data_IF_040040933493
#
_entry.id   IF_040040933493
#
_cell.length_a   1.000
_cell.length_b   1.000
_cell.length_c   1.000
_cell.angle_alpha   90.00
_cell.angle_beta   90.00
_cell.angle_gamma   90.00
#
_symmetry.space_group_name_H-M   'P 1'
#
loop_
_entity.id
_entity.type
_entity.pdbx_description
1 polymer ?
#
# COMPACT_ATOMS: atom_id res chain seq x y z
N UNK A 1 -3.41 -29.93 12.01
CA UNK A 1 -2.39 -28.18 12.73
C UNK A 1 -2.26 -27.47 11.90
N UNK A 2 -2.18 -26.13 12.33
CA UNK A 2 -2.73 -24.84 11.88
C UNK A 2 -1.53 -24.45 11.40
N UNK A 3 -1.41 -23.90 10.29
CA UNK A 3 -0.28 -23.80 9.45
C UNK A 3 0.25 -22.18 9.62
N UNK A 4 0.92 -21.65 11.38
CA UNK A 4 0.79 -20.22 12.03
C UNK A 4 1.74 -19.54 10.77
N UNK A 5 2.14 -19.80 10.36
CA UNK A 5 2.95 -18.64 8.83
C UNK A 5 1.61 -18.23 7.87
N UNK A 6 1.35 -18.93 7.48
CA UNK A 6 -0.12 -18.30 6.85
C UNK A 6 -1.20 -17.07 7.82
N UNK A 7 -0.24 -15.96 7.51
CA UNK A 7 -0.72 -14.93 8.11
C UNK A 7 -0.43 -13.28 7.79
N UNK A 8 -1.25 -12.50 8.24
CA UNK A 8 -1.17 -11.23 7.11
C UNK A 8 -0.95 -10.02 9.09
N UNK A 9 -0.62 -9.19 8.80
CA UNK A 9 -0.46 -8.49 10.35
C UNK A 9 -2.07 -8.09 10.46
N UNK A 10 -2.20 -7.80 11.37
CA UNK A 10 -3.47 -7.01 12.27
C UNK A 10 -3.31 -5.72 11.57
N UNK A 11 -4.40 -5.26 11.21
CA UNK A 11 -4.61 -3.70 10.69
C UNK A 11 -5.83 -3.40 11.57
N UNK A 12 -5.44 -2.02 12.37
CA UNK A 12 -5.58 -1.81 13.47
C UNK A 12 -6.44 -0.05 12.93
N UNK A 13 -6.27 -0.14 11.31
CA UNK A 13 -7.16 1.13 10.72
C UNK A 13 -8.69 0.39 10.69
N UNK A 14 -9.19 -0.80 10.62
CA UNK A 14 -10.70 -1.13 10.32
C UNK A 14 -11.79 -0.19 11.25
N UNK A 15 -12.38 0.21 10.38
CA UNK A 15 -13.54 0.51 11.11
C UNK A 15 -14.94 0.85 10.13
N UNK A 16 -16.26 0.61 11.26
CA UNK A 16 -17.46 0.89 10.85
C UNK A 16 -18.59 1.74 12.03
N UNK A 17 -19.52 2.43 11.33
CA UNK A 17 -20.36 2.88 12.02
C UNK A 17 -21.83 2.62 11.98
N UNK A 18 -21.64 1.19 10.77
CA UNK A 18 -22.78 0.62 10.39
C UNK A 18 -23.48 0.06 11.40
N UNK A 19 -24.91 0.05 11.47
CA UNK A 19 -26.19 -0.27 12.50
C UNK A 19 -25.60 -2.21 12.98
N UNK A 20 -25.85 -2.83 12.28
CA UNK A 20 -25.12 -4.20 12.54
C UNK A 20 -24.06 -4.36 13.41
N UNK A 21 -22.86 -3.73 12.95
CA UNK A 21 -21.65 -3.38 13.51
C UNK A 21 -21.44 -3.31 14.47
N UNK A 22 -22.07 -2.09 15.01
CA UNK A 22 -22.39 -1.54 16.20
C UNK A 22 -23.32 -2.35 17.43
N UNK A 23 -24.35 -3.21 16.76
CA UNK A 23 -24.61 -4.09 17.31
C UNK A 23 -24.23 -5.43 18.48
N UNK A 24 -23.64 -5.76 17.00
CA UNK A 24 -22.31 -6.97 17.31
C UNK A 24 -21.84 -6.73 18.33
N UNK A 25 -20.94 -5.37 17.95
CA UNK A 25 -19.75 -5.03 19.11
C UNK A 25 -20.27 -4.71 20.57
N UNK A 26 -21.49 -4.30 20.82
CA UNK A 26 -22.88 -3.45 21.89
C UNK A 26 -22.39 -5.43 22.54
N UNK A 27 -23.23 -6.21 22.08
CA UNK A 27 -23.19 -7.72 22.21
C UNK A 27 -22.21 -8.25 22.69
N UNK A 28 -21.09 -8.19 21.65
CA UNK A 28 -19.65 -8.62 22.48
C UNK A 28 -18.75 -8.44 23.48
N UNK A 29 -19.33 -6.86 23.60
CA UNK A 29 -18.64 -6.31 24.95
C UNK A 29 -19.18 -6.19 25.90
N UNK A 30 -20.75 -6.62 26.30
CA UNK A 30 -21.47 -7.28 27.39
C UNK A 30 -20.71 -8.38 27.85
N UNK A 31 -20.68 -9.28 26.83
CA UNK A 31 -20.24 -10.60 27.38
C UNK A 31 -18.79 -10.55 27.90
N UNK A 32 -17.62 -9.89 26.71
CA UNK A 32 -16.62 -9.55 27.44
C UNK A 32 -16.37 -9.06 28.72
N UNK A 33 -17.40 -8.60 29.21
CA UNK A 33 -17.53 -7.29 30.51
C UNK A 33 -17.05 -8.25 31.92
N UNK A 34 -17.34 -9.61 31.72
CA UNK A 34 -16.98 -10.69 32.71
C UNK A 34 -16.12 -11.03 32.69
N UNK A 35 -14.92 -11.30 31.64
CA UNK A 35 -13.62 -11.65 31.75
C UNK A 35 -12.28 -10.34 32.08
N UNK A 36 -12.76 -9.22 31.64
CA UNK A 36 -11.84 -7.88 32.16
C UNK A 36 -12.31 -7.69 33.14
N UNK A 37 -10.77 -6.93 33.79
CA UNK A 37 -10.64 -6.93 35.48
C UNK A 37 -11.68 -5.56 35.68
N UNK A 38 -11.36 -4.60 34.68
CA UNK A 38 -12.26 -3.28 35.21
C UNK A 38 -13.42 -2.98 35.97
N UNK A 39 -14.24 -1.65 36.31
CA UNK A 39 -15.47 -1.65 36.07
C UNK A 39 -16.35 -1.60 35.18
N UNK A 40 -17.57 -2.14 35.31
CA UNK A 40 -18.31 -2.15 33.92
C UNK A 40 -18.45 -0.70 33.35
N UNK A 41 -18.90 0.26 33.62
CA UNK A 41 -18.80 1.81 33.26
C UNK A 41 -17.64 2.04 32.37
N UNK A 42 -16.64 1.91 32.74
CA UNK A 42 -15.54 2.41 32.21
C UNK A 42 -15.02 1.55 31.06
N UNK A 43 -15.67 -0.14 31.59
CA UNK A 43 -14.99 -1.02 30.12
C UNK A 43 -16.08 -0.49 28.88
N UNK A 44 -16.89 -0.50 29.24
CA UNK A 44 -17.88 0.11 27.45
C UNK A 44 -17.25 0.87 26.48
N UNK A 45 -17.09 2.31 27.18
CA UNK A 45 -16.45 2.89 26.03
C UNK A 45 -15.29 3.28 25.75
N UNK A 46 -14.22 2.64 26.68
CA UNK A 46 -12.48 2.71 26.58
C UNK A 46 -12.04 1.28 25.30
N UNK A 47 -12.93 0.06 25.70
CA UNK A 47 -12.66 -1.16 24.90
C UNK A 47 -13.81 -1.38 23.58
N UNK A 48 -14.58 -0.83 23.50
CA UNK A 48 -15.28 -1.16 22.81
C UNK A 48 -14.73 -0.63 21.45
N UNK A 49 -13.68 -0.03 21.04
CA UNK A 49 -13.18 0.40 19.81
C UNK A 49 -12.03 -0.55 19.59
N UNK A 50 -11.23 -0.72 20.15
CA UNK A 50 -10.13 -1.93 20.30
C UNK A 50 -11.23 -3.22 19.79
N UNK A 51 -12.10 -3.44 20.72
CA UNK A 51 -12.90 -4.70 20.08
C UNK A 51 -13.59 -4.77 18.56
N UNK A 52 -14.33 -3.57 18.16
CA UNK A 52 -14.38 -3.67 17.27
C UNK A 52 -13.46 -3.50 15.65
N UNK A 53 -12.55 -3.26 16.19
CA UNK A 53 -11.03 -3.40 15.29
C UNK A 53 -10.87 -4.56 14.92
N UNK A 54 -10.67 -5.68 16.38
CA UNK A 54 -10.05 -6.72 16.04
C UNK A 54 -11.28 -7.51 15.15
N UNK A 55 -12.21 -7.64 15.70
CA UNK A 55 -13.41 -8.53 15.35
C UNK A 55 -13.53 -8.16 13.55
N UNK A 56 -13.58 -6.72 13.08
CA UNK A 56 -13.84 -6.72 11.59
C UNK A 56 -12.70 -6.61 11.49
N UNK A 57 -11.12 -6.85 11.83
CA UNK A 57 -10.35 -7.31 10.75
C UNK A 57 -10.17 -8.80 10.45
N UNK A 58 -10.49 -9.76 11.81
CA UNK A 58 -10.76 -11.05 11.79
C UNK A 58 -11.82 -11.47 10.79
N UNK A 59 -12.88 -10.78 10.48
CA UNK A 59 -14.24 -10.97 10.37
C UNK A 59 -13.46 -10.83 8.62
N UNK A 60 -12.82 -9.93 8.14
CA UNK A 60 -12.32 -9.46 6.58
C UNK A 60 -11.04 -10.43 6.53
N UNK A 61 -9.97 -10.76 7.73
CA UNK A 61 -9.46 -12.13 7.32
C UNK A 61 -9.97 -13.39 6.92
N UNK A 62 -10.55 -13.49 7.45
CA UNK A 62 -11.95 -15.10 7.24
C UNK A 62 -12.19 -15.18 5.58
N UNK A 63 -12.73 -13.84 5.42
CA UNK A 63 -13.57 -13.68 3.91
C UNK A 63 -12.32 -13.81 3.18
N UNK A 64 -10.78 -13.63 3.75
CA UNK A 64 -10.40 -13.50 2.56
C UNK A 64 -9.38 -14.79 1.86
N UNK A 65 -9.70 -15.54 3.22
CA UNK A 65 -9.55 -17.19 3.27
C UNK A 65 -9.48 -17.26 4.83
N UNK A 66 -10.73 -18.70 5.21
CA UNK A 66 -11.13 -19.15 6.10
C UNK A 66 -10.03 -19.77 6.88
N UNK A 67 -8.76 -20.01 6.76
CA UNK A 67 -7.67 -20.13 7.84
C UNK A 67 -6.67 -18.95 7.43
N UNK A 68 -6.88 -17.86 7.66
CA UNK A 68 -5.48 -16.78 7.19
C UNK A 68 -5.55 -16.41 9.11
N UNK A 69 -4.65 -16.02 9.66
CA UNK A 69 -4.28 -15.56 10.91
C UNK A 69 -3.97 -13.89 10.83
N UNK A 70 -4.43 -13.64 11.78
CA UNK A 70 -3.91 -12.29 12.27
C UNK A 70 -2.79 -12.43 13.23
N UNK A 71 -1.48 -11.73 12.74
CA UNK A 71 -0.33 -11.79 13.55
C UNK A 71 -0.31 -10.29 14.02
N UNK A 72 -0.21 -10.72 15.46
CA UNK A 72 -0.35 -9.20 16.35
C UNK A 72 1.05 -9.58 17.45
N UNK A 73 1.35 -8.13 18.14
CA UNK A 73 2.50 -8.19 19.09
C UNK A 73 1.75 -8.42 20.56
N UNK A 74 2.45 -9.65 21.37
CA UNK A 74 1.76 -9.11 22.76
C UNK A 74 2.78 -8.57 23.77
N UNK A 75 4.08 -7.45 23.11
CA UNK A 75 4.77 -6.35 23.85
C UNK A 75 4.47 -5.07 23.91
N UNK A 76 4.58 -4.57 25.01
CA UNK A 76 3.79 -3.46 25.07
C UNK A 76 4.85 -2.08 24.49
N UNK A 77 6.04 -2.63 23.91
CA UNK A 77 6.79 -1.65 22.84
C UNK A 77 6.25 -1.57 21.72
N UNK A 78 5.15 -2.19 20.92
CA UNK A 78 5.00 -1.83 19.96
C UNK A 78 3.44 -1.30 19.87
N UNK A 79 3.63 -0.51 20.82
CA UNK A 79 1.53 -0.27 21.22
C UNK A 79 2.45 1.63 21.61
N UNK A 80 3.06 1.84 22.19
CA UNK A 80 3.97 3.48 21.95
C UNK A 80 3.13 4.28 21.13
N UNK A 81 2.96 5.58 21.42
CA UNK A 81 2.32 6.62 21.15
C UNK A 81 3.35 7.48 20.16
N UNK A 82 3.09 7.54 19.14
CA UNK A 82 4.23 8.25 18.10
C UNK A 82 3.68 9.52 17.99
N UNK A 83 4.58 10.61 18.36
CA UNK A 83 3.67 12.11 17.46
C UNK A 83 3.40 12.13 16.57
N UNK A 84 2.91 12.49 16.06
CA UNK A 84 2.08 13.24 14.56
C UNK A 84 0.83 11.93 14.33
N UNK A 85 0.76 10.96 14.77
CA UNK A 85 -0.20 9.76 14.59
C UNK A 85 -0.96 9.67 15.17
N UNK A 86 -2.41 8.63 14.83
CA UNK A 86 -3.24 8.53 15.70
C UNK A 86 -2.96 7.31 16.96
N UNK A 87 -3.58 7.60 17.83
CA UNK A 87 -3.28 6.27 18.95
C UNK A 87 -4.32 5.36 18.74
N UNK A 88 -4.48 4.31 17.62
CA UNK A 88 -5.38 3.04 17.15
C UNK A 88 -6.07 2.53 18.38
N UNK A 89 -4.99 1.51 18.86
CA UNK A 89 -4.84 0.26 20.14
C UNK A 89 -4.20 0.50 21.23
N UNK A 90 -4.32 0.49 22.74
CA UNK A 90 -3.73 0.64 23.17
C UNK A 90 -3.43 -0.74 23.57
N UNK A 91 -2.55 -1.00 24.56
CA UNK A 91 -1.36 -2.21 24.85
C UNK A 91 -2.61 -3.24 25.45
N UNK A 92 -2.84 -2.69 26.95
CA UNK A 92 -3.76 -3.27 28.12
C UNK A 92 -5.26 -3.89 27.25
N UNK A 93 -5.94 -2.80 26.84
CA UNK A 93 -7.10 -3.22 25.81
C UNK A 93 -6.89 -4.99 24.90
N UNK A 94 -6.00 -4.08 23.99
CA UNK A 94 -5.72 -5.51 23.15
C UNK A 94 -5.62 -6.54 23.70
N UNK A 95 -4.89 -6.54 24.69
CA UNK A 95 -4.36 -8.18 25.49
C UNK A 95 -5.69 -8.52 25.93
N UNK A 96 -6.18 -7.90 26.94
CA UNK A 96 -7.69 -8.13 27.66
C UNK A 96 -8.42 -8.73 26.43
N UNK A 97 -8.64 -7.91 25.79
CA UNK A 97 -9.80 -8.36 24.69
C UNK A 97 -9.51 -9.62 23.94
N UNK A 98 -8.63 -10.06 23.42
CA UNK A 98 -7.47 -10.81 23.09
C UNK A 98 -8.44 -12.28 23.64
N UNK A 99 -7.80 -12.07 25.27
CA UNK A 99 -7.53 -13.18 25.78
C UNK A 99 -9.21 -13.72 26.13
N UNK A 100 -9.94 -12.15 26.35
CA UNK A 100 -11.45 -12.75 26.82
C UNK A 100 -12.08 -13.13 25.47
N UNK A 101 -12.04 -12.83 24.24
CA UNK A 101 -12.69 -13.55 23.09
C UNK A 101 -12.00 -14.93 22.72
N UNK A 102 -10.65 -15.47 23.44
CA UNK A 102 -10.59 -16.67 23.49
C UNK A 102 -10.99 -17.32 24.78
N UNK A 103 -11.14 -16.65 25.68
CA UNK A 103 -12.10 -17.67 26.56
C UNK A 103 -13.14 -17.99 26.84
N UNK A 104 -13.94 -17.21 25.53
CA UNK A 104 -15.53 -17.50 25.11
C UNK A 104 -15.78 -17.83 23.72
N UNK A 105 -14.34 -18.52 23.38
CA UNK A 105 -14.15 -19.06 22.44
C UNK A 105 -14.54 -19.17 20.85
N UNK A 106 -14.66 -17.45 21.48
CA UNK A 106 -14.78 -16.71 20.06
C UNK A 106 -13.63 -16.37 18.84
N UNK A 107 -12.27 -17.17 19.45
CA UNK A 107 -10.99 -16.87 18.51
C UNK A 107 -10.35 -17.95 18.72
N UNK A 108 -9.61 -18.18 18.28
CA UNK A 108 -8.39 -19.56 18.43
C UNK A 108 -7.24 -18.27 18.44
N UNK A 109 -6.17 -18.43 19.20
CA UNK A 109 -5.29 -17.65 19.78
C UNK A 109 -3.76 -18.62 20.26
N UNK A 110 -2.81 -18.63 19.40
CA UNK A 110 -1.49 -18.67 19.48
C UNK A 110 -0.62 -17.54 20.19
N UNK A 111 -0.13 -17.65 21.09
CA UNK A 111 1.04 -17.09 21.68
C UNK A 111 2.67 -17.15 21.17
N UNK A 112 2.65 -15.85 20.64
CA UNK A 112 4.14 -15.48 19.89
C UNK A 112 5.15 -16.16 21.12
N UNK A 113 6.42 -16.54 20.45
CA UNK A 113 7.41 -16.57 21.17
C UNK A 113 8.78 -15.99 20.39
N UNK A 114 10.05 -15.43 21.40
CA UNK A 114 11.32 -14.46 20.48
C UNK A 114 12.44 -15.86 21.68
N UNK A 115 13.33 -16.70 20.81
CA UNK A 115 14.72 -17.67 21.08
C UNK A 115 15.22 -16.66 20.51
N UNK A 116 16.47 -15.89 21.70
CA UNK A 116 17.19 -14.99 22.06
C UNK A 116 18.12 -15.76 21.67
N UNK A 117 18.61 -17.35 21.69
CA UNK A 117 19.75 -18.00 20.95
C UNK A 117 20.17 -18.31 19.69
N UNK A 118 18.94 -17.79 18.42
CA UNK A 118 18.89 -17.77 17.20
C UNK A 118 18.42 -16.55 16.77
N UNK A 119 18.00 -16.27 16.60
CA UNK A 119 17.29 -14.68 16.94
C UNK A 119 16.01 -14.86 16.47
N UNK A 120 15.65 -15.94 16.21
CA UNK A 120 14.40 -16.43 15.53
C UNK A 120 12.97 -15.89 16.58
N UNK A 121 11.85 -15.18 16.21
CA UNK A 121 10.54 -15.33 16.82
C UNK A 121 9.78 -15.57 16.00
N UNK A 122 8.28 -15.67 16.75
CA UNK A 122 6.87 -15.46 16.02
C UNK A 122 6.29 -14.09 16.68
N UNK A 123 5.50 -13.45 16.08
CA UNK A 123 4.50 -13.03 17.29
C UNK A 123 3.68 -13.92 17.57
N UNK A 124 2.10 -13.10 17.91
CA UNK A 124 0.82 -14.17 18.45
C UNK A 124 0.45 -14.03 17.11
N UNK A 125 -0.54 -14.99 16.81
CA UNK A 125 -1.49 -15.21 16.06
C UNK A 125 -3.00 -15.40 16.57
N UNK A 126 -3.95 -14.67 15.94
CA UNK A 126 -5.41 -15.11 16.37
C UNK A 126 -6.52 -15.32 15.21
N UNK A 127 -7.21 -15.96 15.40
CA UNK A 127 -8.14 -16.20 14.15
C UNK A 127 -9.83 -16.57 14.58
N UNK A 128 -10.62 -16.13 14.11
CA UNK A 128 -11.90 -16.08 13.92
C UNK A 128 -12.18 -17.71 13.94
N UNK A 129 -13.00 -17.98 14.99
CA UNK A 129 -13.46 -19.35 14.77
C UNK A 129 -15.38 -19.02 14.22
N UNK A 130 -15.91 -20.25 13.89
CA UNK A 130 -17.38 -20.28 13.25
C UNK A 130 -17.92 -19.55 13.96
N UNK A 131 -17.93 -20.07 15.57
CA UNK A 131 -18.76 -19.01 16.94
C UNK A 131 -18.48 -17.67 16.66
N UNK A 132 -17.59 -16.78 15.79
CA UNK A 132 -17.53 -15.33 15.80
C UNK A 132 -17.91 -14.97 14.68
N UNK A 133 -17.66 -16.09 13.47
CA UNK A 133 -17.82 -15.31 11.56
C UNK A 133 -18.87 -15.51 11.47
N UNK A 134 -20.17 -16.46 12.15
CA UNK A 134 -21.65 -16.68 12.41
C UNK A 134 -22.02 -16.00 13.25
N UNK A 135 -21.96 -15.66 14.19
CA UNK A 135 -22.60 -13.90 14.96
C UNK A 135 -22.49 -13.36 14.08
N UNK A 136 -21.16 -12.47 13.48
CA UNK A 136 -21.32 -11.72 12.42
C UNK A 136 -21.91 -11.47 11.31
N UNK A 137 -22.10 -12.61 10.20
CA UNK A 137 -23.15 -12.94 9.78
C UNK A 137 -24.67 -13.03 9.62
N UNK A 138 -24.72 -13.72 10.90
CA UNK A 138 -26.13 -13.65 11.39
C UNK A 138 -26.82 -12.19 11.79
N UNK A 139 -25.76 -11.62 12.46
CA UNK A 139 -26.00 -10.12 13.06
C UNK A 139 -25.97 -9.28 11.26
N UNK A 140 -26.02 -9.72 10.55
CA UNK A 140 -26.38 -8.87 8.98
C UNK A 140 -24.72 -8.14 8.82
N UNK A 141 -23.35 -8.18 9.17
CA UNK A 141 -22.66 -8.10 9.34
C UNK A 141 -21.88 -8.24 7.54
N UNK A 142 -21.75 -7.14 6.71
CA UNK A 142 -21.50 -7.39 5.11
C UNK A 142 -20.06 -6.54 5.08
N UNK A 143 -18.98 -7.35 4.23
CA UNK A 143 -17.78 -6.85 4.21
C UNK A 143 -17.71 -5.31 3.60
N UNK A 144 -18.56 -5.16 3.14
CA UNK A 144 -18.64 -3.33 2.51
C UNK A 144 -19.21 -2.57 3.63
N UNK A 145 -19.68 -2.85 4.43
CA UNK A 145 -20.16 -1.80 6.00
C UNK A 145 -18.19 -2.02 6.23
N UNK A 146 -17.09 -2.42 6.42
CA UNK A 146 -16.34 -2.38 7.31
C UNK A 146 -15.13 -0.88 5.82
N UNK A 147 -14.43 -0.09 6.91
CA UNK A 147 -13.56 0.49 5.98
C UNK A 147 -12.42 0.41 6.74
N UNK A 148 -11.32 0.52 6.30
CA UNK A 148 -10.06 1.13 6.64
C UNK A 148 -9.74 2.77 6.77
N UNK A 149 -9.33 3.32 7.98
CA UNK A 149 -9.38 4.69 8.38
C UNK A 149 -7.38 5.15 8.47
N UNK A 150 -6.49 4.56 7.80
CA UNK A 150 -4.99 4.72 8.29
C UNK A 150 -4.94 6.52 8.25
N UNK A 151 -3.52 7.08 9.21
CA UNK A 151 -3.23 8.46 9.18
C UNK A 151 -2.67 8.49 7.86
N UNK A 152 -2.91 9.43 7.60
CA UNK A 152 -2.83 9.96 5.78
C UNK A 152 -1.22 10.57 5.32
N UNK A 153 -0.12 10.04 6.40
CA UNK A 153 1.15 10.63 6.06
C UNK A 153 1.49 9.75 6.90
N UNK A 154 2.27 8.71 6.52
CA UNK A 154 3.85 8.12 7.44
C UNK A 154 5.42 8.72 6.75
N UNK A 155 5.90 8.35 7.81
CA UNK A 155 7.35 8.98 7.58
C UNK A 155 8.13 7.62 8.59
N UNK A 156 8.74 6.90 7.49
CA UNK A 156 9.56 5.94 7.62
C UNK A 156 11.16 6.15 8.11
N UNK A 157 11.60 5.35 9.18
CA UNK A 157 13.00 5.55 9.88
C UNK A 157 14.04 5.51 8.81
N UNK A 158 15.44 6.09 8.95
CA UNK A 158 16.51 5.75 7.81
C UNK A 158 16.91 4.78 7.79
N UNK A 159 16.86 3.74 9.19
CA UNK A 159 17.81 3.10 9.57
C UNK A 159 17.35 1.58 9.54
N UNK A 160 15.87 2.11 9.57
CA UNK A 160 14.81 0.81 10.21
C UNK A 160 13.26 1.27 8.90
N UNK A 161 13.43 0.71 7.64
CA UNK A 161 12.04 1.07 7.02
C UNK A 161 10.70 0.84 7.35
N UNK A 162 10.89 -0.58 8.18
CA UNK A 162 9.73 -1.19 9.06
C UNK A 162 8.87 0.00 10.39
N UNK A 163 10.10 0.67 10.94
CA UNK A 163 9.51 1.74 11.96
C UNK A 163 9.53 3.20 11.36
N UNK A 164 8.91 3.51 12.22
CA UNK A 164 7.96 5.25 12.26
C UNK A 164 8.67 5.90 13.28
N UNK A 165 8.89 7.13 12.45
CA UNK A 165 9.10 8.04 12.87
C UNK A 165 8.06 9.30 13.26
N UNK A 166 8.22 10.17 14.74
CA UNK A 166 7.62 11.08 14.86
C UNK A 166 7.66 12.23 14.01
N UNK A 167 6.71 13.14 13.86
CA UNK A 167 7.28 14.47 13.79
C UNK A 167 5.65 15.62 14.14
N UNK A 168 6.48 16.67 13.73
CA UNK A 168 5.50 17.98 14.36
C UNK A 168 4.75 18.43 12.79
N UNK A 169 3.18 18.69 13.13
CA UNK A 169 2.44 19.14 11.93
C UNK A 169 2.98 20.52 11.96
N UNK A 170 2.88 21.00 10.22
CA UNK A 170 3.34 22.28 9.59
C UNK A 170 2.26 22.32 8.71
N UNK A 171 2.57 23.76 8.02
CA UNK A 171 1.49 23.56 7.10
C UNK A 171 1.70 23.28 5.66
N UNK A 172 2.61 22.83 5.45
CA UNK A 172 2.85 21.57 4.57
C UNK A 172 2.46 20.00 4.53
N UNK A 173 2.74 19.53 5.87
CA UNK A 173 2.36 18.23 6.39
C UNK A 173 0.47 18.36 6.56
N UNK A 174 -0.26 19.06 7.04
CA UNK A 174 -1.65 19.35 7.00
C UNK A 174 -1.99 19.59 5.94
N UNK A 175 -1.31 20.59 4.76
CA UNK A 175 -2.13 20.50 3.59
C UNK A 175 -1.85 19.53 2.96
N UNK A 176 -0.90 18.40 2.62
CA UNK A 176 -0.93 17.15 2.04
C UNK A 176 -2.37 16.41 3.04
N UNK A 177 -2.19 16.18 4.53
CA UNK A 177 -3.32 15.24 5.14
C UNK A 177 -4.99 15.62 4.30
N UNK A 178 -4.87 17.21 4.23
CA UNK A 178 -6.35 17.60 3.94
C UNK A 178 -6.36 17.16 2.24
N UNK A 179 -5.35 17.13 1.33
CA UNK A 179 -5.43 16.29 -0.12
C UNK A 179 -5.46 14.91 -0.23
N UNK A 180 -5.08 14.36 0.86
CA UNK A 180 -5.40 13.06 0.60
C UNK A 180 -6.55 12.87 1.40
N UNK A 181 -7.52 13.63 2.37
CA UNK A 181 -8.99 13.27 2.94
C UNK A 181 -9.68 13.74 1.49
N UNK A 182 -9.59 14.80 0.89
CA UNK A 182 -9.93 15.03 -0.14
C UNK A 182 -10.19 14.09 -1.15
N UNK A 183 -9.17 13.13 -1.65
CA UNK A 183 -8.63 12.43 -2.98
C UNK A 183 -9.32 10.72 -2.12
N UNK A 184 -9.12 10.92 -1.00
CA UNK A 184 -10.03 9.35 -0.37
C UNK A 184 -11.09 9.71 -0.40
N UNK A 185 -11.98 10.61 0.08
CA UNK A 185 -13.24 11.11 0.05
C UNK A 185 -13.87 10.87 -1.64
N UNK A 186 -12.86 11.09 -1.84
CA UNK A 186 -14.06 11.11 -3.87
C UNK A 186 -13.93 9.54 -4.00
N UNK A 187 -12.68 9.01 -4.08
CA UNK A 187 -12.49 7.41 -3.85
C UNK A 187 -13.93 6.66 -3.51
N UNK A 188 -13.90 7.01 -1.84
CA UNK A 188 -15.05 6.82 -1.19
C UNK A 188 -16.48 7.01 -1.41
N UNK A 189 -16.65 7.62 -2.18
CA UNK A 189 -17.85 7.99 -3.07
C UNK A 189 -17.93 6.71 -4.18
N UNK A 190 -17.08 6.11 -5.11
CA UNK A 190 -17.61 4.94 -5.71
C UNK A 190 -17.51 3.86 -5.37
N UNK A 191 -18.25 3.00 -6.26
CA UNK A 191 -17.99 0.85 -5.79
C UNK A 191 -16.86 0.95 -6.40
N UNK A 192 -15.70 0.67 -6.32
CA UNK A 192 -14.47 0.25 -7.00
C UNK A 192 -14.57 -1.07 -6.53
N UNK A 193 -14.84 -2.38 -7.69
CA UNK A 193 -14.69 -3.71 -7.48
C UNK A 193 -14.10 -4.35 -8.57
N UNK A 194 -13.57 -5.72 -8.27
CA UNK A 194 -12.76 -6.59 -9.05
C UNK A 194 -13.72 -8.01 -9.50
N UNK A 195 -13.91 -7.87 -10.81
CA UNK A 195 -14.89 -8.39 -11.44
C UNK A 195 -14.18 -9.66 -12.18
N UNK A 196 -14.18 -10.79 -10.86
CA UNK A 196 -13.26 -11.98 -11.84
C UNK A 196 -14.11 -13.12 -11.84
N UNK A 197 -14.05 -14.36 -12.76
CA UNK A 197 -14.44 -15.38 -12.99
C UNK A 197 -14.05 -16.34 -11.61
N UNK A 198 -14.87 -17.24 -11.39
CA UNK A 198 -14.52 -18.20 -10.63
C UNK A 198 -12.57 -19.05 -10.84
N UNK A 199 -12.68 -19.51 -12.46
CA UNK A 199 -11.29 -19.33 -12.63
C UNK A 199 -10.11 -18.25 -12.47
N UNK A 200 -10.52 -17.04 -12.89
CA UNK A 200 -9.90 -15.76 -12.45
C UNK A 200 -9.47 -15.49 -11.13
N UNK A 201 -10.34 -15.90 -9.89
CA UNK A 201 -10.32 -15.61 -8.61
C UNK A 201 -9.80 -16.89 -7.96
N UNK A 202 -9.37 -17.84 -8.88
CA UNK A 202 -8.42 -19.05 -8.33
C UNK A 202 -7.05 -18.66 -8.68
N UNK A 203 -6.86 -18.62 -9.74
CA UNK A 203 -5.44 -18.03 -10.42
C UNK A 203 -4.66 -16.64 -9.40
N UNK A 204 -5.85 -15.32 -9.12
CA UNK A 204 -5.55 -15.00 -8.26
C UNK A 204 -5.05 -14.94 -7.00
N UNK A 205 -5.64 -16.08 -6.21
CA UNK A 205 -5.47 -16.45 -4.91
C UNK A 205 -4.44 -17.78 -5.12
N UNK A 206 -3.99 -18.15 -6.26
CA UNK A 206 -2.85 -18.94 -6.48
C UNK A 206 -1.53 -18.26 -6.36
N UNK A 207 -1.70 -17.36 -7.12
CA UNK A 207 -0.55 -16.04 -7.44
C UNK A 207 -0.37 -15.27 -6.10
N UNK A 208 -1.31 -15.07 -5.40
CA UNK A 208 -1.50 -14.16 -3.95
C UNK A 208 -1.16 -14.76 -2.62
N UNK A 209 -1.21 -15.87 -2.36
CA UNK A 209 -1.65 -16.95 -1.56
C UNK A 209 -3.30 -16.79 -0.83
N UNK A 210 -3.88 -15.98 -1.17
CA UNK A 210 -5.26 -15.22 -0.51
C UNK A 210 -5.51 -13.97 -1.60
N UNK A 211 -7.15 -13.98 -1.41
CA UNK A 211 -7.62 -12.97 -1.73
C UNK A 211 -7.21 -11.62 -1.33
N UNK A 212 -7.00 -10.53 -2.16
CA UNK A 212 -7.31 -9.27 -1.45
C UNK A 212 -8.17 -8.50 -0.79
N UNK A 213 -7.38 -7.95 0.47
CA UNK A 213 -8.60 -6.96 1.13
C UNK A 213 -9.08 -5.79 0.28
N UNK A 214 -9.82 -6.21 -0.35
CA UNK A 214 -11.26 -5.39 -1.56
C UNK A 214 -11.79 -3.89 -0.40
N UNK A 215 -11.47 -4.27 0.74
CA UNK A 215 -12.16 -3.24 1.78
C UNK A 215 -11.35 -2.11 2.04
N UNK A 216 -9.86 -2.07 1.76
CA UNK A 216 -8.94 -0.84 1.68
C UNK A 216 -9.04 -0.33 0.48
N UNK A 217 -9.85 0.81 1.13
CA UNK A 217 -10.38 2.11 -0.44
C UNK A 217 -10.16 3.32 0.53
N UNK A 218 -8.42 3.12 1.34
CA UNK A 218 -8.20 4.92 1.51
C UNK A 218 -6.67 5.16 1.36
N UNK A 219 -6.39 6.39 1.01
CA UNK A 219 -5.08 6.46 0.54
C UNK A 219 -4.20 6.93 1.61
N UNK A 220 -2.81 6.98 2.07
CA UNK A 220 -1.81 7.77 2.58
C UNK A 220 -0.65 8.00 1.95
N UNK A 221 0.44 8.96 2.28
CA UNK A 221 1.52 9.21 1.70
C UNK A 221 2.69 8.45 2.51
N UNK A 222 3.40 7.83 1.74
CA UNK A 222 4.57 7.50 2.40
C UNK A 222 5.95 8.27 2.35
N UNK A 223 6.45 9.20 3.32
CA UNK A 223 7.69 9.28 3.36
C UNK A 223 9.01 8.45 3.86
N UNK A 224 10.19 8.41 3.33
CA UNK A 224 11.07 7.82 4.11
C UNK A 224 12.76 8.68 4.57
N UNK A 225 13.33 8.14 5.09
CA UNK A 225 14.25 8.25 5.65
C UNK A 225 14.08 9.35 6.92
N UNK A 226 13.32 9.78 7.32
CA UNK A 226 12.83 10.97 8.18
C UNK A 226 12.90 12.53 7.23
N UNK A 227 12.87 12.12 6.34
CA UNK A 227 12.48 13.21 5.71
C UNK A 227 11.52 13.34 4.69
N UNK A 228 10.68 14.68 4.29
CA UNK A 228 9.67 15.00 3.95
C UNK A 228 9.52 15.17 2.43
N UNK A 229 10.49 15.21 1.89
CA UNK A 229 11.80 15.22 0.67
C UNK A 229 12.30 13.61 -0.18
N UNK A 230 11.63 12.59 0.52
CA UNK A 230 12.23 11.44 0.07
C UNK A 230 10.72 10.88 0.21
N UNK A 231 10.44 9.78 -1.01
CA UNK A 231 9.60 9.67 -0.98
C UNK A 231 7.76 10.70 -1.45
N UNK A 232 6.86 9.84 -0.56
CA UNK A 232 5.60 11.17 -0.34
C UNK A 232 4.76 10.33 -1.43
N UNK A 233 5.02 8.58 -2.25
CA UNK A 233 4.07 8.39 -3.24
C UNK A 233 2.56 7.92 -2.70
N UNK A 234 1.58 7.35 -2.94
CA UNK A 234 0.60 7.38 -2.54
C UNK A 234 0.26 5.89 -2.02
N UNK A 235 -0.12 5.51 -1.18
CA UNK A 235 -0.08 3.81 -0.55
C UNK A 235 -1.59 3.59 -0.19
N UNK A 236 -1.54 2.43 0.24
CA UNK A 236 -2.93 1.98 0.87
C UNK A 236 -4.02 1.11 -0.04
N UNK A 237 -4.62 1.14 -0.95
CA UNK A 237 -6.05 1.50 -1.92
C UNK A 237 -5.04 0.14 -2.53
N UNK A 238 -6.63 -1.48 -2.13
CA UNK A 238 -6.36 -2.34 -2.72
C UNK A 238 -5.24 -2.72 -4.22
N UNK A 239 -5.75 -2.22 -4.54
CA UNK A 239 -5.90 -2.03 -6.02
C UNK A 239 -4.18 -2.04 -6.51
N UNK A 240 -3.54 -0.97 -5.49
CA UNK A 240 -2.44 -1.45 -6.04
C UNK A 240 -1.12 -2.80 -5.78
N UNK A 241 -1.99 -3.62 -4.92
CA UNK A 241 -1.52 -4.85 -4.75
C UNK A 241 -1.62 -5.88 -5.63
N UNK A 242 -2.58 -5.78 -7.13
CA UNK A 242 -3.29 -6.45 -8.04
C UNK A 242 -1.90 -6.44 -9.17
N UNK A 243 -2.11 -7.70 -9.49
CA UNK A 243 -1.20 -8.08 -10.75
C UNK A 243 -2.11 -7.31 -11.97
N UNK A 244 -1.05 -6.84 -12.83
CA UNK A 244 -1.81 -6.04 -14.18
C UNK A 244 -2.56 -6.51 -14.62
N UNK A 245 -2.38 -7.79 -14.55
CA UNK A 245 -3.42 -8.85 -15.91
C UNK A 245 -5.25 -8.92 -15.03
N UNK A 246 -4.66 -8.66 -13.36
CA UNK A 246 -6.34 -8.65 -12.77
C UNK A 246 -6.59 -6.91 -12.27
N UNK A 247 -6.05 -6.41 -12.66
CA UNK A 247 -5.89 -4.56 -12.76
C UNK A 247 -7.12 -4.32 -14.07
N UNK A 248 -7.16 -5.01 -15.17
CA UNK A 248 -8.05 -4.56 -16.38
C UNK A 248 -9.09 -4.85 -15.68
N UNK A 249 -9.71 -6.00 -14.98
CA UNK A 249 -10.94 -6.27 -14.32
C UNK A 249 -11.66 -5.46 -13.07
N UNK A 250 -11.11 -4.10 -13.06
CA UNK A 250 -11.57 -3.14 -12.54
C UNK A 250 -13.02 -2.90 -12.87
N UNK A 251 -13.82 -2.58 -12.44
CA UNK A 251 -14.78 -1.35 -12.74
C UNK A 251 -15.07 -0.16 -11.34
N UNK A 252 -15.50 0.71 -11.75
CA UNK A 252 -15.84 1.75 -11.00
C UNK A 252 -17.05 2.45 -11.54
N UNK A 253 -18.04 2.01 -10.33
CA UNK A 253 -19.41 2.10 -10.35
C UNK A 253 -20.45 1.16 -11.41
N UNK A 254 -19.74 0.25 -12.07
CA UNK A 254 -20.02 -0.95 -12.89
C UNK A 254 -19.67 -0.89 -14.16
N UNK A 255 -18.93 0.05 -14.08
CA UNK A 255 -18.48 0.74 -15.68
C UNK A 255 -17.12 -0.25 -16.06
N UNK A 256 -16.48 -0.40 -16.93
CA UNK A 256 -14.91 -0.13 -17.31
C UNK A 256 -14.01 0.58 -16.88
N UNK A 257 -12.67 0.06 -16.63
CA UNK A 257 -11.59 1.44 -16.21
C UNK A 257 -10.80 1.08 -17.39
N UNK A 258 -9.45 2.27 -17.50
CA UNK A 258 -8.42 2.50 -18.22
C UNK A 258 -7.49 2.88 -17.46
N UNK A 259 -6.08 2.67 -17.85
CA UNK A 259 -4.85 2.73 -17.07
C UNK A 259 -4.38 3.41 -17.90
N UNK A 260 -3.62 4.72 -17.97
CA UNK A 260 -2.50 5.55 -18.51
C UNK A 260 -1.48 5.31 -17.42
N UNK A 261 -0.10 5.28 -17.68
CA UNK A 261 1.40 5.45 -17.53
C UNK A 261 2.25 5.99 -17.86
N UNK A 262 3.10 6.79 -17.06
CA UNK A 262 3.53 7.52 -17.60
C UNK A 262 4.88 6.63 -17.94
N UNK A 263 5.49 7.36 -19.25
CA UNK A 263 6.91 6.39 -20.36
C UNK A 263 8.30 7.03 -19.36
N UNK A 264 8.90 6.12 -19.17
CA UNK A 264 10.26 6.51 -19.07
C UNK A 264 10.12 7.34 -17.61
N UNK A 265 9.20 7.94 -16.60
CA UNK A 265 9.21 9.02 -16.05
C UNK A 265 10.28 10.05 -14.85
N UNK A 266 10.95 9.20 -14.66
CA UNK A 266 12.29 9.69 -13.41
C UNK A 266 13.26 9.70 -14.57
N UNK A 267 13.67 9.02 -15.91
CA UNK A 267 14.52 9.39 -16.67
C UNK A 267 14.34 11.33 -17.21
N UNK A 268 13.13 11.45 -17.93
CA UNK A 268 12.46 12.26 -18.18
C UNK A 268 12.35 12.89 -17.70
N UNK A 269 12.21 13.29 -16.32
CA UNK A 269 12.64 14.27 -15.10
C UNK A 269 13.73 14.62 -14.82
N UNK A 270 14.94 14.02 -14.80
CA UNK A 270 16.15 14.08 -14.96
C UNK A 270 16.89 15.07 -16.15
N UNK A 271 16.34 14.35 -17.40
CA UNK A 271 16.37 15.49 -18.76
C UNK A 271 16.05 17.07 -18.48
N UNK A 272 14.84 17.09 -17.89
CA UNK A 272 14.07 18.11 -17.89
C UNK A 272 14.49 19.79 -16.90
N UNK A 273 15.01 18.57 -15.77
CA UNK A 273 15.80 19.28 -14.45
C UNK A 273 17.06 19.85 -14.85
N UNK A 274 17.83 19.27 -15.69
CA UNK A 274 19.51 19.74 -16.45
C UNK A 274 18.73 20.64 -17.74
N UNK A 275 17.31 21.31 -17.99
CA UNK A 275 17.10 22.16 -18.97
C UNK A 275 17.66 21.10 -20.70
N UNK A 276 17.15 20.22 -20.45
CA UNK A 276 17.75 19.34 -21.63
C UNK A 276 16.57 18.90 -22.48
N UNK A 277 16.81 18.77 -23.48
CA UNK A 277 15.87 18.41 -24.24
C UNK A 277 15.27 16.86 -24.31
N UNK A 278 14.22 16.45 -24.16
CA UNK A 278 13.83 14.94 -23.99
C UNK A 278 14.43 14.14 -25.06
N UNK A 279 15.11 13.02 -24.17
CA UNK A 279 15.76 11.69 -25.24
C UNK A 279 15.11 11.33 -26.07
N UNK A 280 15.63 11.10 -27.13
CA UNK A 280 14.34 10.65 -28.08
C UNK A 280 14.59 8.85 -28.45
N UNK A 281 13.18 8.36 -28.46
CA UNK A 281 12.95 7.22 -28.68
C UNK A 281 12.87 6.68 -27.38
N UNK A 282 12.85 5.42 -26.91
CA UNK A 282 12.86 4.59 -25.97
C UNK A 282 13.71 5.08 -24.75
N UNK A 283 13.46 5.39 -23.64
CA UNK A 283 14.71 5.50 -22.79
C UNK A 283 15.50 4.13 -22.50
N UNK A 284 14.58 3.09 -22.55
CA UNK A 284 15.14 1.68 -21.56
C UNK A 284 16.06 1.60 -22.91
N UNK A 285 15.47 1.60 -24.60
CA UNK A 285 16.19 0.64 -25.35
C UNK A 285 18.00 1.45 -25.32
N UNK A 286 18.69 0.50 -25.07
CA UNK A 286 20.37 1.13 -25.10
C UNK A 286 20.81 0.57 -26.68
N UNK A 287 20.18 -0.15 -27.59
CA UNK A 287 20.51 -0.44 -28.93
C UNK A 287 21.31 -2.01 -28.62
N UNK A 288 21.45 -2.79 -29.64
CA UNK A 288 22.53 -3.71 -30.06
C UNK A 288 21.97 -4.78 -29.22
N UNK A 289 20.82 -4.62 -28.57
CA UNK A 289 20.00 -5.76 -27.52
C UNK A 289 18.69 -6.41 -27.99
N UNK A 290 18.23 -7.58 -27.68
CA UNK A 290 17.14 -7.89 -28.16
C UNK A 290 15.87 -7.68 -27.35
N UNK A 291 14.73 -7.22 -28.26
CA UNK A 291 13.23 -6.50 -27.24
C UNK A 291 13.40 -7.07 -26.39
N UNK A 292 12.93 -8.10 -26.05
CA UNK A 292 12.66 -9.52 -24.96
C UNK A 292 13.51 -9.17 -23.77
N UNK A 293 14.33 -8.35 -23.59
CA UNK A 293 15.14 -8.07 -22.84
C UNK A 293 14.41 -6.51 -22.19
N UNK A 294 13.92 -6.27 -22.58
CA UNK A 294 13.18 -4.88 -21.95
C UNK A 294 12.85 -4.57 -20.59
N UNK A 295 12.35 -6.20 -20.34
CA UNK A 295 11.69 -5.83 -19.06
C UNK A 295 13.22 -6.07 -17.76
N UNK A 296 14.25 -6.84 -17.82
CA UNK A 296 15.18 -6.28 -17.49
C UNK A 296 15.91 -5.01 -17.48
N UNK A 297 15.80 -4.67 -18.81
CA UNK A 297 16.85 -3.20 -19.37
C UNK A 297 16.12 -2.02 -18.09
N UNK A 298 14.96 -2.28 -18.10
CA UNK A 298 13.96 -1.27 -17.03
C UNK A 298 14.32 -1.52 -15.75
N UNK A 299 14.53 -2.98 -15.16
CA UNK A 299 14.70 -3.00 -13.65
C UNK A 299 16.33 -2.36 -13.44
N UNK A 300 17.38 -2.57 -14.62
CA UNK A 300 18.67 -2.06 -14.60
C UNK A 300 18.37 -0.86 -14.42
N UNK A 301 17.92 0.19 -15.00
CA UNK A 301 18.08 1.53 -15.10
C UNK A 301 17.11 2.18 -13.96
N UNK A 302 16.23 1.49 -13.40
CA UNK A 302 15.70 2.13 -12.13
C UNK A 302 16.46 1.79 -11.10
N UNK A 303 16.95 0.56 -11.11
CA UNK A 303 17.99 0.19 -9.97
C UNK A 303 19.24 1.16 -9.70
N UNK A 304 19.97 1.03 -10.85
CA UNK A 304 20.77 1.99 -11.29
C UNK A 304 21.04 3.72 -10.30
N UNK A 305 19.66 3.98 -11.07
CA UNK A 305 19.55 5.24 -10.11
C UNK A 305 18.88 5.21 -8.58
N UNK A 306 18.33 4.40 -8.09
CA UNK A 306 18.09 4.08 -6.83
C UNK A 306 19.02 3.67 -5.96
N UNK A 307 20.38 2.77 -6.50
CA UNK A 307 21.28 2.29 -5.71
C UNK A 307 22.19 3.74 -5.39
N UNK A 308 22.65 3.84 -4.40
CA UNK A 308 24.42 4.56 -4.18
C UNK A 308 25.47 4.10 -4.43
N UNK A 309 25.90 3.08 -5.54
CA UNK A 309 26.70 2.51 -5.58
C UNK A 309 26.33 1.86 -6.40
N UNK A 310 27.71 1.46 -7.83
CA UNK A 310 27.56 0.50 -8.68
C UNK A 310 27.20 -0.75 -8.27
N UNK A 311 27.98 -1.56 -7.15
CA UNK A 311 28.28 -2.71 -7.12
C UNK A 311 26.91 -3.65 -5.85
N UNK A 312 26.52 -2.38 -5.47
CA UNK A 312 25.07 -2.42 -4.79
C UNK A 312 23.94 -2.81 -5.88
N UNK A 313 23.99 -1.87 -6.93
CA UNK A 313 22.78 -1.77 -8.13
C UNK A 313 23.03 -3.32 -8.47
N UNK A 314 23.89 -3.69 -9.33
CA UNK A 314 24.53 -4.86 -9.48
C UNK A 314 23.81 -5.63 -8.63
N UNK A 315 24.36 -5.97 -7.47
CA UNK A 315 23.53 -6.97 -6.81
C UNK A 315 22.13 -7.22 -6.36
N UNK A 316 21.43 -5.85 -6.75
CA UNK A 316 20.39 -5.60 -6.42
C UNK A 316 19.31 -6.10 -7.60
N UNK A 317 20.04 -5.86 -8.63
CA UNK A 317 19.52 -6.48 -10.43
C UNK A 317 19.45 -8.16 -9.98
N UNK A 318 20.85 -8.46 -9.67
CA UNK A 318 20.79 -10.03 -10.16
C UNK A 318 19.67 -10.34 -9.19
N UNK A 319 19.16 -10.24 -8.00
CA UNK A 319 18.12 -10.28 -6.90
C UNK A 319 16.80 -10.42 -8.18
N UNK A 320 16.64 -10.12 -8.81
CA UNK A 320 15.15 -9.77 -9.95
C UNK A 320 15.46 -10.91 -10.48
N UNK A 321 13.91 -11.81 -10.85
CA UNK A 321 13.75 -13.11 -11.45
C UNK A 321 13.98 -12.68 -13.31
N UNK A 322 14.05 -11.54 -13.62
CA UNK A 322 14.34 -11.44 -15.00
C UNK A 322 16.01 -11.17 -15.61
N UNK A 323 16.64 -11.08 -14.25
CA UNK A 323 17.99 -11.33 -14.23
C UNK A 323 18.42 -12.21 -13.86
N UNK A 324 18.22 -13.39 -13.53
CA UNK A 324 18.52 -14.75 -13.77
C UNK A 324 19.05 -15.41 -14.21
N UNK A 325 20.40 -15.73 -14.77
CA UNK A 325 21.23 -16.34 -15.50
C UNK A 325 22.65 -14.88 -16.12
N UNK A 326 22.45 -13.78 -15.72
CA UNK A 326 23.15 -12.75 -16.31
C UNK A 326 24.02 -13.03 -15.15
N UNK A 327 25.43 -12.44 -15.56
CA UNK A 327 26.45 -12.80 -14.76
C UNK A 327 26.55 -10.85 -14.46
N UNK A 328 28.12 -10.66 -13.34
CA UNK A 328 28.17 -9.66 -12.66
C UNK A 328 28.43 -8.96 -13.84
N UNK A 329 29.36 -9.26 -14.36
CA UNK A 329 30.05 -8.29 -15.65
C UNK A 329 28.63 -8.29 -16.75
N UNK A 330 27.65 -9.05 -17.27
CA UNK A 330 26.75 -9.09 -18.51
C UNK A 330 26.07 -7.51 -17.62
N UNK A 331 25.54 -7.30 -16.63
CA UNK A 331 24.65 -6.71 -15.71
C UNK A 331 25.71 -5.17 -15.79
N UNK A 332 26.90 -5.05 -15.70
CA UNK A 332 28.07 -3.77 -15.39
C UNK A 332 28.08 -3.55 -17.30
N UNK A 333 27.71 -4.09 -17.89
CA UNK A 333 27.91 -3.89 -19.56
C UNK A 333 26.95 -3.04 -20.05
N UNK A 334 25.57 -3.22 -19.41
CA UNK A 334 24.14 -3.39 -19.44
C UNK A 334 24.04 -1.60 -19.00
N UNK A 335 24.42 -1.50 -18.00
CA UNK A 335 24.76 -0.14 -17.25
C UNK A 335 25.74 0.44 -18.03
N UNK A 336 26.82 -0.12 -18.23
CA UNK A 336 27.55 1.19 -19.17
C UNK A 336 26.88 1.74 -20.24
N UNK A 337 26.26 0.91 -20.94
CA UNK A 337 25.56 1.06 -22.09
C UNK A 337 24.41 2.13 -21.65
N UNK A 338 23.66 1.86 -20.79
CA UNK A 338 22.69 3.17 -20.14
C UNK A 338 23.91 4.43 -19.83
N UNK A 339 24.72 4.39 -19.58
CA UNK A 339 25.68 5.02 -19.27
C UNK A 339 26.37 6.27 -20.48
N UNK A 340 26.29 5.66 -21.46
CA UNK A 340 26.52 6.00 -22.62
C UNK A 340 25.59 6.79 -23.54
N UNK A 341 23.99 6.00 -23.45
CA UNK A 341 22.71 6.39 -23.97
C UNK A 341 22.55 7.64 -23.45
N UNK A 342 22.67 7.96 -21.91
CA UNK A 342 22.06 9.02 -20.96
C UNK A 342 23.53 9.77 -20.06
N UNK A 343 23.94 9.86 -20.88
CA UNK A 343 25.80 11.03 -20.75
C UNK A 343 24.89 11.88 -19.97
N UNK A 344 24.37 12.75 -20.29
CA UNK A 344 24.13 13.93 -19.95
C UNK A 344 23.85 13.86 -18.23
N UNK A 345 22.85 12.71 -18.18
CA UNK A 345 22.05 12.72 -16.78
C UNK A 345 22.81 11.78 -16.04
N UNK A 346 24.19 11.06 -16.80
CA UNK A 346 25.44 10.09 -15.99
C UNK A 346 25.55 10.43 -14.82
N UNK A 347 25.75 11.39 -14.07
CA UNK A 347 26.05 11.70 -12.49
C UNK A 347 24.50 11.70 -11.46
N UNK A 348 23.68 10.92 -12.16
CA UNK A 348 22.84 10.94 -11.42
C UNK A 348 22.86 9.42 -10.70
N UNK A 349 23.42 8.28 -11.94
CA UNK A 349 23.31 6.86 -11.93
C UNK A 349 24.46 6.45 -10.73
N UNK A 350 23.61 5.55 -9.78
CA UNK A 350 24.02 4.76 -8.76
C UNK A 350 24.79 6.04 -7.62
N UNK A 351 24.02 7.23 -7.55
CA UNK A 351 23.69 8.30 -6.83
C UNK A 351 22.50 8.19 -5.52
N UNK A 352 21.43 7.62 -5.73
CA UNK A 352 20.51 7.14 -5.01
C UNK A 352 19.43 8.45 -4.89
N UNK A 353 19.59 9.29 -5.83
CA UNK A 353 18.16 10.31 -6.28
C UNK A 353 17.22 10.00 -6.90
N UNK A 354 16.62 8.18 -6.82
CA UNK A 354 15.33 8.08 -7.27
C UNK A 354 14.52 8.02 -6.01
N UNK A 355 14.78 8.52 -4.90
CA UNK A 355 13.89 8.45 -3.84
C UNK A 355 13.58 10.33 -3.80
N UNK A 356 13.99 11.11 -3.78
CA UNK A 356 13.64 12.43 -4.39
C UNK A 356 13.10 12.67 -5.47
N UNK A 357 13.28 11.62 -6.78
CA UNK A 357 12.69 11.65 -7.62
C UNK A 357 10.67 11.50 -7.54
N UNK A 358 10.65 10.11 -6.46
CA UNK A 358 9.27 9.92 -5.91
C UNK A 358 8.71 10.83 -4.82
N UNK A 359 9.76 12.19 -4.98
CA UNK A 359 8.80 13.18 -4.23
C UNK A 359 8.62 14.18 -5.34
N UNK A 360 8.63 14.45 -5.96
CA UNK A 360 8.50 15.07 -7.39
C UNK A 360 7.75 14.64 -8.09
N UNK A 361 7.42 13.25 -8.26
CA UNK A 361 6.44 12.19 -8.67
C UNK A 361 5.00 12.50 -7.89
N UNK A 362 5.38 12.04 -7.11
CA UNK A 362 4.09 12.13 -5.95
C UNK A 362 3.26 13.62 -5.75
N UNK A 363 3.98 14.54 -5.79
CA UNK A 363 3.42 16.41 -6.17
C UNK A 363 2.42 16.02 -7.72
N UNK A 364 3.34 15.47 -8.90
CA UNK A 364 2.64 15.36 -9.97
C UNK A 364 0.83 14.57 -9.63
N UNK A 365 1.40 13.39 -8.99
CA UNK A 365 0.36 12.54 -8.90
C UNK A 365 -0.89 13.27 -8.34
N UNK A 366 -0.72 14.00 -6.70
CA UNK A 366 -1.32 14.80 -6.13
C UNK A 366 -2.30 15.80 -6.88
N UNK A 367 -1.52 16.67 -7.52
CA UNK A 367 -1.97 17.63 -8.76
C UNK A 367 -3.18 16.70 -9.95
N UNK A 368 -2.82 15.73 -10.19
CA UNK A 368 -3.61 14.82 -10.89
C UNK A 368 -5.15 14.29 -10.38
N UNK A 369 -4.62 14.02 -9.49
CA UNK A 369 -5.89 13.43 -8.68
C UNK A 369 -6.76 14.54 -8.10
N UNK A 370 -6.26 15.45 -7.54
CA UNK A 370 -7.25 16.68 -6.79
C UNK A 370 -7.82 17.42 -8.34
N UNK A 371 -7.30 17.67 -9.08
CA UNK A 371 -7.46 18.20 -10.35
C UNK A 371 -9.06 17.59 -11.14
N UNK A 372 -8.46 16.29 -11.55
CA UNK A 372 -10.04 14.82 -11.51
C UNK A 372 -11.07 14.99 -10.69
N UNK A 373 -10.43 15.08 -8.96
CA UNK A 373 -11.78 14.92 -8.24
C UNK A 373 -12.56 16.27 -7.99
N UNK A 374 -12.15 17.12 -8.17
CA UNK A 374 -12.44 18.64 -8.84
C UNK A 374 -13.54 18.41 -9.61
N UNK A 375 -13.54 18.02 -10.49
CA UNK A 375 -14.04 17.66 -11.73
C UNK A 375 -15.53 16.27 -11.71
N UNK A 376 -15.25 15.70 -10.33
CA UNK A 376 -16.21 14.54 -9.95
C UNK A 376 -15.44 13.73 -10.39
N UNK A 377 -14.36 13.24 -10.95
CA UNK A 377 -13.77 11.72 -10.96
C UNK A 377 -12.81 11.54 -10.32
N UNK A 378 -12.71 10.24 -10.12
CA UNK A 378 -12.45 9.46 -9.08
C UNK A 378 -11.07 8.47 -10.03
N UNK A 379 -9.70 8.62 -9.19
CA UNK A 379 -8.71 8.34 -9.94
C UNK A 379 -7.89 7.68 -9.45
N UNK A 380 -7.62 6.29 -9.90
CA UNK A 380 -7.00 5.83 -8.62
C UNK A 380 -5.46 5.53 -9.08
N UNK A 381 -4.34 5.55 -7.88
CA UNK A 381 -3.42 5.52 -8.09
C UNK A 381 -2.36 4.51 -8.37
N UNK A 382 -1.36 4.19 -9.09
CA UNK A 382 -0.63 3.29 -9.05
C UNK A 382 0.72 3.24 -9.30
N UNK A 383 1.64 4.22 -8.46
CA UNK A 383 2.69 4.55 -8.37
C UNK A 383 2.45 5.94 -9.15
N UNK A 384 3.27 5.76 -10.70
CA UNK A 384 2.88 6.78 -11.67
C UNK A 384 2.33 6.48 -12.75
N UNK A 385 1.39 5.66 -12.56
CA UNK A 385 0.35 5.09 -13.23
C UNK A 385 -0.88 5.70 -12.62
N UNK A 386 -2.03 5.74 -13.55
CA UNK A 386 -3.33 6.10 -12.94
C UNK A 386 -4.76 5.45 -13.90
N UNK A 387 -5.50 5.08 -12.77
CA UNK A 387 -6.96 4.38 -13.16
C UNK A 387 -7.72 5.26 -12.86
N UNK A 388 -9.19 5.47 -13.97
CA UNK A 388 -10.08 6.11 -14.30
C UNK A 388 -11.45 5.19 -14.81
N UNK A 389 -12.72 5.93 -15.00
CA UNK A 389 -12.96 4.90 -15.33
C UNK A 389 -13.09 4.87 -17.01
N UNK A 390 -13.50 4.50 -17.95
CA UNK A 390 -12.27 4.29 -19.78
C UNK A 390 -13.20 4.95 -20.43
N UNK A 391 -14.54 5.85 -19.54
CA UNK A 391 -15.00 6.98 -20.83
C UNK A 391 -14.48 8.50 -20.85
N UNK A 392 -12.97 8.49 -19.12
CA UNK A 392 -12.57 9.93 -18.95
C UNK A 392 -11.29 9.36 -19.86
N UNK A 393 -10.62 8.73 -20.51
CA UNK A 393 -9.07 8.44 -20.96
C UNK A 393 -8.90 9.76 -21.14
N UNK A 394 -9.58 10.65 -22.29
CA UNK A 394 -8.68 12.18 -22.09
C UNK A 394 -8.89 12.74 -21.32
N UNK A 395 -9.62 12.87 -20.37
CA UNK A 395 -9.93 13.82 -18.87
C UNK A 395 -8.21 13.11 -18.35
N UNK A 396 -8.34 12.23 -18.21
CA UNK A 396 -7.17 11.33 -17.70
C UNK A 396 -6.11 11.86 -18.21
N UNK A 397 -5.50 11.69 -19.48
CA UNK A 397 -4.55 12.46 -20.27
C UNK A 397 -3.98 13.42 -20.40
N UNK A 398 -5.25 14.51 -20.56
CA UNK A 398 -5.25 16.10 -20.28
C UNK A 398 -4.48 16.13 -19.05
N UNK A 399 -5.35 16.15 -17.81
CA UNK A 399 -4.73 16.47 -16.25
C UNK A 399 -3.20 15.38 -16.20
N UNK A 400 -2.78 14.42 -16.87
CA UNK A 400 -1.29 14.24 -16.98
C UNK A 400 -0.34 15.59 -17.84
N UNK A 401 -0.53 15.71 -18.97
CA UNK A 401 -0.09 16.83 -19.54
C UNK A 401 -0.23 17.59 -19.23
N UNK A 402 -0.95 17.91 -18.40
CA UNK A 402 -1.40 19.95 -17.50
C UNK A 402 -0.64 19.48 -16.75
N UNK A 403 -0.32 18.32 -15.83
CA UNK A 403 0.52 18.74 -14.30
C UNK A 403 2.05 18.49 -15.09
N UNK A 404 2.55 17.84 -15.92
CA UNK A 404 4.33 17.90 -16.56
C UNK A 404 4.47 19.21 -17.20
N UNK A 405 3.99 19.84 -18.02
CA UNK A 405 3.57 21.22 -18.25
C UNK A 405 3.67 22.38 -17.30
N UNK A 406 3.04 22.30 -16.04
CA UNK A 406 2.74 23.09 -14.80
C UNK A 406 4.03 23.28 -14.16
N UNK A 407 4.23 21.91 -14.44
CA UNK A 407 5.70 21.47 -13.26
C UNK A 407 7.09 21.94 -14.06
N UNK A 408 7.23 21.60 -15.58
CA UNK A 408 8.25 21.24 -16.39
C UNK A 408 8.50 22.50 -17.58
N UNK A 409 7.41 22.76 -18.09
CA UNK A 409 6.86 23.44 -19.24
C UNK A 409 6.95 22.43 -20.53
N UNK A 410 7.03 21.24 -20.24
CA UNK A 410 7.22 19.99 -21.00
C UNK A 410 6.16 19.27 -21.02
N UNK A 411 5.98 17.97 -21.84
CA UNK A 411 5.32 17.28 -21.59
C UNK A 411 5.92 15.95 -21.92
N UNK A 412 5.24 14.63 -21.27
CA UNK A 412 6.14 13.53 -21.93
C UNK A 412 4.99 12.39 -21.79
N UNK A 413 6.17 10.98 -23.07
CA UNK A 413 4.97 9.91 -23.15
C UNK A 413 4.23 9.07 -22.53
N UNK A 414 3.02 8.96 -22.39
CA UNK A 414 1.85 8.63 -22.22
C UNK A 414 1.30 7.14 -22.66
N UNK A 415 1.90 6.18 -21.91
CA UNK A 415 1.56 4.84 -22.03
C UNK A 415 -0.26 4.28 -21.62
N UNK A 416 -0.94 3.65 -22.74
CA UNK A 416 -2.56 3.34 -22.43
C UNK A 416 -1.92 1.55 -21.73
N UNK A 417 -2.35 1.70 -20.87
CA UNK A 417 -1.81 -0.20 -19.96
C UNK A 417 -2.96 -0.95 -20.51
N UNK A 418 -4.77 -0.79 -20.36
CA UNK A 418 -5.22 -1.25 -20.77
C UNK A 418 -6.81 -0.48 -21.19
#
# INVERSE_FOLDING_TARGET
MYDLNFSRPFNPHKWSDEAPVNHITAYLLDELSQHIRRNANQKRVEYQDTLKKVILDLFIAHGQHHELFLAYSRDRRNYVRIRGYGQYVSYHKMIEVVDALLALGYIFNQPGYYKHDRGEGMRSRMIGRPKLIDLMNHGGVKKEMIRSRPDEIVLRAADDRSSLVGYRETVKTSKWKNNVAKISAKIGQTSVRLSLSDAERMALIARKGMMPDCTNTSLYRVFNNGRFDHGGRFYGYYVQGLPKEFRKRLTIDGEPTTELDYSGLHINFLYLREGLRLPEGDVYDVGGLDHSLRELLKKVLIITLNAKNERSAIRAIRNEDVAKGYSFQDIREIMGMFGAKHEPIRKYFNSGIGIELQFVDSGIAENIMLGLAKNGIACLPIHDSFIVKARYESELRDAMNQAMMSRFGAIIPIDKRF
#
